data_IF_272002504172
#
_entry.id   IF_272002504172
#
_cell.length_a   1.000
_cell.length_b   1.000
_cell.length_c   1.000
_cell.angle_alpha   90.00
_cell.angle_beta   90.00
_cell.angle_gamma   90.00
#
_symmetry.space_group_name_H-M   'P 1'
#
loop_
_entity.id
_entity.type
_entity.pdbx_description
1 polymer ?
#
# COMPACT_ATOMS: atom_id res chain seq x y z
N UNK A 1 -22.62 -3.94 -20.57
CA UNK A 1 -22.94 -2.83 -19.21
C UNK A 1 -22.21 -3.06 -18.49
N UNK A 2 -21.23 -1.67 -18.04
CA UNK A 2 -20.05 -1.55 -16.90
C UNK A 2 -21.32 -1.83 -15.50
N UNK A 3 -20.46 -2.75 -14.68
CA UNK A 3 -20.69 -2.71 -13.24
C UNK A 3 -19.20 -2.30 -12.23
N UNK A 4 -20.26 -1.27 -11.35
CA UNK A 4 -19.47 -1.00 -10.23
C UNK A 4 -19.65 -1.77 -9.27
N UNK A 5 -18.45 -2.16 -8.51
CA UNK A 5 -18.07 -2.97 -6.75
C UNK A 5 -17.93 -1.81 -6.00
N UNK A 6 -18.61 -1.57 -4.83
CA UNK A 6 -18.12 -1.11 -3.89
C UNK A 6 -17.40 -1.66 -3.06
N UNK A 7 -15.96 -1.00 -2.90
CA UNK A 7 -15.35 -1.94 -2.07
C UNK A 7 -15.27 -1.41 -0.46
N UNK A 8 -15.37 -0.47 0.14
CA UNK A 8 -16.01 0.36 1.21
C UNK A 8 -15.43 1.73 1.32
N UNK A 9 -15.19 2.07 2.40
CA UNK A 9 -14.31 3.63 2.67
C UNK A 9 -12.78 3.92 2.78
N UNK A 10 -12.02 4.71 1.87
CA UNK A 10 -11.31 4.67 2.13
C UNK A 10 -10.14 6.01 2.85
N UNK A 11 -9.26 5.68 3.02
CA UNK A 11 -8.71 6.85 4.20
C UNK A 11 -7.01 7.09 3.79
N UNK A 12 -6.15 7.66 3.76
CA UNK A 12 -5.13 7.52 3.98
C UNK A 12 -4.26 8.33 5.01
N UNK A 13 -3.21 7.85 5.32
CA UNK A 13 -2.47 7.77 6.77
C UNK A 13 -0.85 7.67 6.05
N UNK A 14 -0.39 9.32 6.49
CA UNK A 14 1.10 9.06 6.49
C UNK A 14 1.67 8.42 7.31
N UNK A 15 2.83 7.92 6.90
CA UNK A 15 3.77 7.27 8.04
C UNK A 15 4.43 8.31 8.59
N UNK A 16 5.27 8.19 10.28
CA UNK A 16 5.66 9.50 11.16
C UNK A 16 7.07 8.96 10.32
N UNK A 17 7.54 10.18 10.50
CA UNK A 17 9.09 10.47 10.69
C UNK A 17 10.31 9.29 11.46
N UNK A 18 9.72 9.46 12.65
CA UNK A 18 10.18 8.97 13.92
C UNK A 18 10.33 7.48 13.49
N UNK A 19 9.79 6.55 12.78
CA UNK A 19 10.10 5.15 12.19
C UNK A 19 10.57 5.03 10.92
N UNK A 20 11.14 6.43 10.60
CA UNK A 20 12.04 6.15 9.23
C UNK A 20 11.17 5.98 7.89
N UNK A 21 10.22 6.13 7.86
CA UNK A 21 9.36 5.88 6.99
C UNK A 21 8.96 6.92 5.82
N UNK A 22 9.41 8.00 6.35
CA UNK A 22 9.38 9.38 5.87
C UNK A 22 9.06 9.41 3.93
N UNK A 23 7.71 10.03 3.58
CA UNK A 23 7.74 10.05 2.03
C UNK A 23 6.59 8.77 1.74
N UNK A 24 6.65 7.90 2.99
CA UNK A 24 5.63 7.06 2.77
C UNK A 24 3.84 7.24 3.49
N UNK A 25 2.80 6.20 3.01
CA UNK A 25 1.65 6.52 3.21
C UNK A 25 0.79 5.17 3.33
N UNK A 26 -0.02 4.75 4.05
CA UNK A 26 -0.97 3.79 3.59
C UNK A 26 -1.97 4.34 3.71
N UNK A 27 -2.96 4.00 3.14
CA UNK A 27 -4.47 3.91 2.39
C UNK A 27 -4.50 2.34 2.80
N UNK A 28 -5.74 3.03 3.63
CA UNK A 28 -6.81 1.75 4.36
C UNK A 28 -7.94 2.00 3.71
N UNK A 29 -8.65 0.77 3.44
CA UNK A 29 -10.32 0.67 2.96
C UNK A 29 -10.88 -0.51 3.68
N UNK A 30 -11.42 0.22 4.18
CA UNK A 30 -12.52 -0.56 5.26
C UNK A 30 -14.07 -1.07 4.85
N UNK A 31 -14.56 -1.83 5.44
CA UNK A 31 -16.04 -2.24 5.33
C UNK A 31 -16.97 -3.20 6.07
N UNK A 32 -18.26 -2.71 6.24
CA UNK A 32 -18.59 -3.54 7.38
C UNK A 32 -19.03 -4.59 7.12
N UNK A 33 -18.70 -6.51 7.54
CA UNK A 33 -19.29 -7.30 7.17
C UNK A 33 -20.31 -8.06 7.94
N UNK A 34 -21.48 -7.72 7.53
CA UNK A 34 -22.78 -8.46 8.48
C UNK A 34 -22.60 -9.74 9.23
N UNK A 35 -21.68 -10.39 8.35
CA UNK A 35 -21.98 -12.10 8.83
C UNK A 35 -21.08 -12.40 9.80
N UNK A 36 -19.75 -11.64 9.98
CA UNK A 36 -18.67 -11.63 11.21
C UNK A 36 -19.36 -10.49 11.97
N UNK A 37 -19.87 -9.38 12.18
CA UNK A 37 -20.42 -7.83 12.86
C UNK A 37 -19.14 -7.30 13.06
N UNK A 38 -18.10 -7.30 11.88
CA UNK A 38 -16.56 -6.46 12.50
C UNK A 38 -16.69 -6.00 11.21
N UNK A 39 -15.66 -4.59 11.07
CA UNK A 39 -15.07 -3.74 9.62
C UNK A 39 -13.95 -4.99 9.17
N UNK A 40 -14.02 -5.29 8.32
CA UNK A 40 -12.77 -5.79 7.49
C UNK A 40 -12.04 -4.58 6.82
N UNK A 41 -10.81 -4.52 7.00
CA UNK A 41 -9.59 -3.72 6.93
C UNK A 41 -8.93 -3.87 5.91
N UNK A 42 -8.57 -3.51 5.15
CA UNK A 42 -7.31 -3.92 4.03
C UNK A 42 -6.19 -2.67 4.09
N UNK A 43 -5.48 -2.51 3.95
CA UNK A 43 -4.00 -1.98 3.16
C UNK A 43 -3.36 -1.79 2.29
N UNK A 44 -2.79 -0.69 2.22
CA UNK A 44 -1.82 -0.51 0.85
C UNK A 44 -0.98 0.48 1.34
N UNK A 45 0.43 0.04 0.46
CA UNK A 45 1.69 1.14 0.76
C UNK A 45 1.30 1.90 -0.43
N UNK A 46 1.79 3.53 0.04
CA UNK A 46 2.40 4.14 -1.24
C UNK A 46 3.51 4.91 -0.84
N UNK A 47 4.07 5.20 -2.08
CA UNK A 47 5.38 5.79 -2.09
C UNK A 47 4.94 7.30 -2.60
N UNK A 48 5.10 8.79 -1.86
CA UNK A 48 4.72 9.96 -2.71
C UNK A 48 5.71 10.14 -3.91
N UNK A 49 4.88 10.86 -4.62
CA UNK A 49 5.82 10.60 -5.95
C UNK A 49 5.35 9.63 -7.21
N UNK A 50 4.90 8.61 -6.22
CA UNK A 50 4.45 7.52 -7.60
C UNK A 50 2.86 7.36 -7.11
N UNK A 51 2.24 7.33 -8.56
CA UNK A 51 0.94 6.93 -8.92
C UNK A 51 0.81 5.52 -8.40
N UNK A 52 1.63 4.29 -8.31
CA UNK A 52 1.64 2.94 -8.31
C UNK A 52 1.07 3.10 -6.46
N UNK A 53 0.09 2.11 -6.27
CA UNK A 53 -0.13 1.73 -4.75
C UNK A 53 0.56 0.11 -4.65
N UNK A 54 0.82 -0.10 -3.80
CA UNK A 54 1.65 -1.50 -3.15
C UNK A 54 0.85 -2.13 -2.32
N UNK A 55 -0.16 -3.30 -3.25
CA UNK A 55 -0.98 -3.78 -1.60
C UNK A 55 -0.01 -4.44 -0.86
N UNK A 56 0.08 -4.46 0.79
CA UNK A 56 0.21 -5.62 1.85
C UNK A 56 -0.77 -6.73 1.67
N UNK A 57 -0.08 -7.37 1.20
CA UNK A 57 -0.24 -8.46 1.18
C UNK A 57 0.64 -9.46 1.02
N UNK A 58 1.09 -10.25 2.65
CA UNK A 58 1.90 -11.86 2.85
C UNK A 58 0.87 -13.05 2.19
N UNK A 59 1.32 -13.41 1.54
CA UNK A 59 1.06 -14.72 1.13
C UNK A 59 -0.72 -15.29 1.75
N UNK A 60 -1.83 -15.32 1.48
CA UNK A 60 -2.83 -15.91 2.60
C UNK A 60 -3.44 -15.09 3.53
N UNK A 61 -4.65 -14.05 3.49
CA UNK A 61 -5.06 -13.42 4.45
C UNK A 61 -4.45 -12.03 5.04
N UNK A 62 -4.05 -10.97 4.59
CA UNK A 62 -3.66 -9.85 4.97
C UNK A 62 -4.81 -8.85 4.89
N UNK A 63 -6.31 -9.25 5.36
CA UNK A 63 -7.43 -8.30 5.81
C UNK A 63 -7.68 -8.89 7.22
N UNK A 64 -7.56 -7.71 7.98
CA UNK A 64 -8.00 -7.91 9.70
C UNK A 64 -9.64 -7.53 9.49
N UNK A 65 -9.73 -8.19 10.83
CA UNK A 65 -11.27 -8.00 11.26
C UNK A 65 -11.64 -6.77 12.59
N UNK A 66 -11.95 -6.16 12.53
CA UNK A 66 -12.00 -4.58 13.64
C UNK A 66 -13.17 -4.85 13.97
N UNK A 67 -13.08 -5.18 15.26
CA UNK A 67 -14.39 -4.74 16.72
C UNK A 67 -14.29 -3.03 16.74
N UNK A 68 -14.85 -2.59 15.89
CA UNK A 68 -15.02 -1.31 16.29
C UNK A 68 -16.72 -0.57 15.66
N UNK A 69 -17.04 0.44 16.46
CA UNK A 69 -18.55 1.31 16.32
C UNK A 69 -17.98 2.31 14.98
N UNK A 70 -19.04 2.51 14.53
CA UNK A 70 -18.74 3.34 13.11
C UNK A 70 -18.34 4.45 13.80
N UNK A 71 -18.46 5.32 14.96
CA UNK A 71 -17.77 6.23 14.95
C UNK A 71 -16.34 6.32 15.88
N UNK A 72 -15.85 5.11 16.21
CA UNK A 72 -14.67 4.84 16.38
C UNK A 72 -13.55 4.04 15.62
N UNK A 73 -13.83 3.34 14.41
CA UNK A 73 -13.43 2.90 13.23
C UNK A 73 -12.39 3.50 12.75
N UNK A 74 -12.12 4.97 12.42
CA UNK A 74 -11.71 5.75 11.83
C UNK A 74 -10.00 5.80 12.53
N UNK A 75 -10.64 6.18 14.21
CA UNK A 75 -9.36 6.28 15.42
C UNK A 75 -8.71 4.89 15.31
N UNK A 76 -9.68 3.92 15.45
CA UNK A 76 -8.89 2.48 15.42
C UNK A 76 -7.63 2.35 14.11
N UNK A 77 -8.27 2.34 13.28
CA UNK A 77 -7.03 2.43 12.13
C UNK A 77 -6.21 3.22 12.59
N UNK A 78 -6.31 4.27 12.63
CA UNK A 78 -5.02 5.07 12.77
C UNK A 78 -3.95 4.52 13.98
N UNK A 79 -5.10 4.22 15.02
CA UNK A 79 -4.04 3.50 16.33
C UNK A 79 -3.11 2.11 16.15
N UNK A 80 -4.04 1.13 14.79
CA UNK A 80 -3.48 0.06 14.19
C UNK A 80 -2.19 0.24 13.56
N UNK A 81 -2.44 1.49 12.30
CA UNK A 81 -1.12 1.68 11.37
C UNK A 81 -0.42 2.56 12.19
N UNK A 82 -0.53 3.27 13.61
CA UNK A 82 1.02 3.93 13.91
C UNK A 82 1.59 2.74 14.33
N UNK A 83 0.73 1.98 15.61
CA UNK A 83 1.19 0.76 16.03
C UNK A 83 2.48 -0.24 15.60
N UNK A 84 1.73 -0.50 13.92
CA UNK A 84 2.22 -1.70 12.92
C UNK A 84 3.44 -0.40 12.24
N UNK A 85 3.58 0.90 12.34
CA UNK A 85 4.67 1.54 11.76
C UNK A 85 5.97 1.75 13.02
N UNK A 86 5.31 1.86 14.40
CA UNK A 86 6.62 1.89 15.45
C UNK A 86 7.38 0.70 15.62
N UNK A 87 6.34 -0.70 15.38
CA UNK A 87 6.81 -2.28 15.46
C UNK A 87 7.53 -2.71 14.19
N UNK A 88 7.72 -1.61 13.09
CA UNK A 88 8.89 -1.80 11.65
C UNK A 88 7.80 -2.93 10.93
N UNK A 89 6.36 -2.90 10.88
CA UNK A 89 5.53 -3.78 10.13
C UNK A 89 6.10 -3.38 8.62
N UNK A 90 5.51 -2.61 8.31
CA UNK A 90 6.08 -2.06 6.82
C UNK A 90 7.47 -2.10 5.98
N UNK A 91 8.54 -2.09 7.36
CA UNK A 91 9.84 -2.27 6.69
C UNK A 91 9.72 -3.24 5.52
N UNK A 92 9.28 -4.59 5.72
CA UNK A 92 10.05 -5.65 4.50
C UNK A 92 9.17 -5.03 3.77
N UNK A 93 7.78 -4.27 3.50
CA UNK A 93 6.98 -4.29 2.27
C UNK A 93 7.71 -2.78 1.45
N UNK A 94 8.25 -2.13 2.13
CA UNK A 94 9.22 -0.75 2.04
C UNK A 94 10.71 -1.42 0.96
N UNK A 95 11.15 -2.17 1.93
CA UNK A 95 12.42 -2.79 1.02
C UNK A 95 12.06 -3.62 -0.12
N UNK A 96 11.15 -3.96 -0.46
CA UNK A 96 10.44 -4.92 -1.49
C UNK A 96 10.39 -4.02 -2.59
N UNK A 97 9.35 -2.75 -2.29
CA UNK A 97 9.17 -2.15 -3.52
C UNK A 97 10.04 -1.26 -3.41
N UNK A 98 11.37 -0.65 -3.23
CA UNK A 98 12.09 -0.32 -3.10
C UNK A 98 13.49 -1.14 -4.09
N UNK A 99 13.25 -2.41 -3.66
CA UNK A 99 14.18 -3.22 -4.56
C UNK A 99 13.44 -3.78 -5.95
N UNK A 100 12.20 -3.06 -6.28
CA UNK A 100 11.20 -3.78 -6.82
C UNK A 100 11.94 -2.24 -8.15
N UNK A 101 11.47 -1.28 -7.25
CA UNK A 101 11.92 -0.10 -8.06
C UNK A 101 13.28 0.04 -8.69
N UNK A 102 13.80 -0.20 -8.05
CA UNK A 102 15.66 -0.47 -8.55
C UNK A 102 15.51 -1.11 -9.83
N UNK A 103 15.09 -2.37 -9.80
CA UNK A 103 15.40 -3.46 -10.49
C UNK A 103 14.43 -3.07 -11.96
N UNK A 104 13.30 -2.54 -11.84
CA UNK A 104 12.74 -1.75 -12.67
C UNK A 104 13.84 -1.06 -13.44
N UNK A 105 14.49 0.42 -12.67
CA UNK A 105 15.59 1.24 -13.29
C UNK A 105 16.30 0.52 -13.81
N UNK A 106 17.04 -0.22 -13.38
CA UNK A 106 18.58 -0.67 -13.85
C UNK A 106 18.04 -1.14 -15.30
N UNK A 107 16.53 -2.42 -15.68
CA UNK A 107 16.02 -2.80 -16.75
C UNK A 107 15.65 -2.10 -18.02
N UNK A 108 15.26 -0.84 -17.15
CA UNK A 108 14.79 0.40 -18.02
C UNK A 108 15.95 0.76 -18.78
N UNK A 109 17.19 1.27 -17.97
CA UNK A 109 18.18 1.78 -18.36
C UNK A 109 19.23 0.71 -19.31
N UNK A 110 18.97 -0.37 -19.24
CA UNK A 110 19.37 -1.57 -20.28
C UNK A 110 18.72 -1.45 -21.85
N UNK A 111 17.39 -1.43 -22.04
CA UNK A 111 16.18 -1.53 -22.57
C UNK A 111 16.60 -0.23 -23.66
N UNK A 112 16.40 0.67 -22.68
CA UNK A 112 16.52 2.54 -23.79
C UNK A 112 18.13 2.33 -24.16
N UNK A 113 18.83 1.81 -23.92
CA UNK A 113 20.28 1.53 -24.58
C UNK A 113 20.32 1.02 -25.91
N UNK A 114 19.72 -0.07 -25.44
CA UNK A 114 19.59 -1.24 -26.89
C UNK A 114 18.62 -0.55 -27.75
N UNK A 115 17.55 0.49 -27.17
CA UNK A 115 16.35 0.67 -27.95
C UNK A 115 17.18 1.94 -28.95
N UNK A 116 17.92 2.94 -28.36
CA UNK A 116 18.66 4.02 -28.73
C UNK A 116 20.32 3.73 -29.97
N UNK A 117 20.01 2.34 -29.71
CA UNK A 117 21.62 2.09 -30.38
C UNK A 117 21.39 1.23 -32.09
N UNK A 118 19.91 0.52 -31.82
CA UNK A 118 18.89 0.34 -33.11
C UNK A 118 18.15 1.42 -34.08
N UNK A 119 17.98 2.41 -33.27
CA UNK A 119 17.70 3.85 -33.87
C UNK A 119 18.98 4.19 -34.84
N UNK A 120 20.69 4.36 -34.30
CA UNK A 120 21.52 4.65 -35.16
C UNK A 120 22.16 3.77 -36.09
N UNK A 121 21.55 2.70 -35.97
CA UNK A 121 22.39 1.92 -36.94
C UNK A 121 20.76 1.52 -38.44
N UNK A 122 19.76 1.97 -38.33
CA UNK A 122 19.04 2.34 -39.68
C UNK A 122 18.95 3.92 -40.30
#
# INVERSE_FOLDING_TARGET
MLKSNYRGTAIEINLPEECGHEGYSVECTYRYDVKKEKYLLSMWLKRKGICSKFKIEQQEVDTQYISSSRETITKDICMIVEYASMNGYFDRFIECFEYEQKCFEYGNDYYEKERLITYKNE
#
